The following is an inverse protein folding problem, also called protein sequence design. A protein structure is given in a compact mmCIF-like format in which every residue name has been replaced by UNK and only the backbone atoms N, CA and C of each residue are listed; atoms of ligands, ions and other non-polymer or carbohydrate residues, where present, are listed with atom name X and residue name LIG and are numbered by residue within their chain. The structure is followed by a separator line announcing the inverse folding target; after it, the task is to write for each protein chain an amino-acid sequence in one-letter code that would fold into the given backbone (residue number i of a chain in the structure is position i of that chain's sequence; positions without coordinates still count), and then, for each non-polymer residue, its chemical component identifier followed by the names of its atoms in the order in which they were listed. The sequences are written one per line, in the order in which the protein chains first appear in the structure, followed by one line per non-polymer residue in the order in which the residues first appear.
data_IF_841840198482
#
_entry.id   IF_841840198482
#
_cell.length_a   1.000
_cell.length_b   1.000
_cell.length_c   1.000
_cell.angle_alpha   90.00
_cell.angle_beta   90.00
_cell.angle_gamma   90.00
#
_symmetry.space_group_name_H-M   'P 1'
#
loop_
_entity.id
_entity.type
_entity.pdbx_description
1 polymer ?
#
# COMPACT_ATOMS: atom_id res chain seq x y z
N UNK A 1 -21.99 18.08 27.50
CA UNK A 1 -20.91 18.68 27.34
C UNK A 1 -19.81 18.68 27.22
N UNK A 2 -19.01 17.94 26.53
CA UNK A 2 -17.39 17.31 26.81
C UNK A 2 -16.35 18.52 27.01
N UNK A 3 -15.76 18.78 27.71
CA UNK A 3 -14.44 19.53 27.62
C UNK A 3 -13.03 18.83 28.11
N UNK A 4 -12.13 18.71 27.04
CA UNK A 4 -10.98 18.01 26.85
C UNK A 4 -9.77 19.23 27.32
N UNK A 5 -8.99 19.00 28.16
CA UNK A 5 -7.79 20.06 28.23
C UNK A 5 -6.35 19.25 28.33
N UNK A 6 -5.52 19.38 27.27
CA UNK A 6 -4.58 18.67 27.10
C UNK A 6 -3.26 19.42 27.19
N UNK A 7 -2.29 19.05 28.25
CA UNK A 7 -1.01 19.15 27.99
C UNK A 7 0.00 19.06 27.30
N UNK A 8 0.66 20.15 26.40
CA UNK A 8 1.38 19.74 25.50
C UNK A 8 2.87 19.43 25.66
N UNK A 9 3.50 18.28 25.14
CA UNK A 9 5.26 18.49 24.90
C UNK A 9 5.85 19.13 24.34
N UNK A 10 7.03 19.31 24.40
CA UNK A 10 7.82 19.93 23.64
C UNK A 10 8.86 19.11 22.89
N UNK A 11 8.67 19.08 21.59
CA UNK A 11 9.75 18.19 20.85
C UNK A 11 10.50 19.06 19.99
N UNK A 12 11.60 18.78 19.73
CA UNK A 12 12.57 19.30 18.87
C UNK A 12 12.24 18.02 17.57
N UNK A 13 12.02 18.71 16.59
CA UNK A 13 11.42 17.99 15.15
C UNK A 13 12.78 18.46 14.52
N UNK A 14 13.66 17.68 13.97
CA UNK A 14 14.59 17.64 12.66
C UNK A 14 13.75 17.63 11.34
N UNK A 15 13.36 18.70 10.78
CA UNK A 15 12.85 18.72 9.51
C UNK A 15 13.84 17.58 8.65
N UNK A 16 13.79 16.19 8.37
CA UNK A 16 14.26 15.65 7.03
C UNK A 16 13.43 16.22 5.60
N UNK A 17 14.14 16.81 4.73
CA UNK A 17 13.59 17.04 3.41
C UNK A 17 13.25 15.47 2.52
N UNK A 18 12.04 15.77 1.42
CA UNK A 18 11.71 14.55 0.90
C UNK A 18 12.73 15.18 -0.32
N UNK A 19 13.36 13.94 -0.77
CA UNK A 19 13.92 14.04 -2.57
C UNK A 19 13.23 13.82 -2.89
N UNK A 20 13.70 14.29 -4.57
CA UNK A 20 13.38 14.06 -6.06
C UNK A 20 13.10 12.44 -6.47
N UNK A 21 11.90 11.61 -5.89
CA UNK A 21 12.58 10.63 -6.40
C UNK A 21 11.99 9.87 -7.88
N UNK A 22 12.31 9.69 -8.88
CA UNK A 22 11.85 9.33 -10.39
C UNK A 22 11.24 8.16 -9.73
N UNK A 23 9.99 7.52 -9.99
CA UNK A 23 9.29 6.45 -9.59
C UNK A 23 9.40 5.58 -11.40
N UNK A 24 9.73 4.50 -10.96
CA UNK A 24 9.14 3.71 -12.11
C UNK A 24 8.04 2.91 -12.88
N UNK A 25 7.45 3.22 -11.70
CA UNK A 25 6.10 2.58 -11.64
C UNK A 25 5.29 3.27 -10.69
N UNK A 26 4.14 3.98 -11.14
CA UNK A 26 2.78 3.97 -9.78
C UNK A 26 2.09 3.50 -10.38
N UNK A 27 0.94 3.03 -9.23
CA UNK A 27 -0.21 1.69 -8.82
C UNK A 27 -1.23 2.87 -7.97
N UNK A 28 -2.49 3.23 -8.69
CA UNK A 28 -3.22 3.33 -8.12
C UNK A 28 -4.90 2.69 -7.98
N UNK A 29 -4.76 2.47 -6.55
CA UNK A 29 -5.84 1.31 -6.52
C UNK A 29 -7.07 1.85 -5.02
N UNK A 30 -7.83 1.46 -5.19
CA UNK A 30 -8.87 1.27 -4.16
C UNK A 30 -8.24 1.50 -2.45
N UNK A 31 -8.22 1.84 -1.73
CA UNK A 31 -7.55 1.93 -0.53
C UNK A 31 -8.40 0.96 0.58
N UNK A 32 -9.44 0.61 0.64
CA UNK A 32 -9.83 -0.77 1.04
C UNK A 32 -9.38 -2.05 0.44
N UNK A 33 -9.62 -2.10 -0.87
CA UNK A 33 -8.75 -3.53 -1.71
C UNK A 33 -7.35 -3.47 -1.43
N UNK A 34 -6.70 -2.63 -1.48
CA UNK A 34 -5.24 -2.50 -0.23
C UNK A 34 -5.07 -3.04 0.49
N UNK A 35 -6.06 -2.53 1.26
CA UNK A 35 -5.77 -2.96 2.75
C UNK A 35 -6.55 -4.28 3.40
N UNK A 36 -7.04 -4.71 2.43
CA UNK A 36 -7.80 -6.08 2.04
C UNK A 36 -6.17 -7.02 2.11
N UNK A 37 -5.80 -6.93 0.94
CA UNK A 37 -4.93 -7.57 -0.26
C UNK A 37 -3.66 -7.42 1.31
N UNK A 38 -3.27 -6.19 1.95
CA UNK A 38 -2.31 -6.57 3.07
C UNK A 38 -2.66 -7.43 4.29
N UNK A 39 -3.94 -7.38 4.95
CA UNK A 39 -4.33 -8.32 5.77
C UNK A 39 -4.71 -9.52 5.60
N UNK A 40 -4.96 -10.13 4.91
CA UNK A 40 -5.37 -11.46 4.33
C UNK A 40 -3.59 -11.89 4.02
N UNK A 41 -2.61 -11.39 3.53
CA UNK A 41 -0.99 -11.33 2.79
C UNK A 41 -0.72 -11.71 4.35
N UNK A 42 -1.07 -10.86 5.33
CA UNK A 42 -0.16 -11.37 6.75
C UNK A 42 -0.46 -12.16 7.83
N UNK A 43 -1.54 -12.87 6.94
CA UNK A 43 -1.82 -13.86 7.75
C UNK A 43 -0.87 -15.43 7.53
N UNK A 44 -0.44 -15.00 6.11
CA UNK A 44 0.42 -16.14 6.01
C UNK A 44 2.26 -16.11 5.71
N UNK A 45 2.58 -14.76 5.68
CA UNK A 45 3.97 -13.95 5.63
C UNK A 45 3.74 -12.38 6.26
N UNK A 46 5.43 -12.64 6.44
CA UNK A 46 5.10 -10.92 7.07
C UNK A 46 6.32 -10.23 6.10
N UNK A 47 6.62 -11.03 4.93
CA UNK A 47 6.91 -10.06 3.67
C UNK A 47 6.05 -10.29 2.53
N UNK A 48 5.42 -9.48 1.78
CA UNK A 48 4.57 -9.38 0.52
C UNK A 48 5.53 -8.86 -0.33
N UNK A 49 5.51 -9.53 -1.70
CA UNK A 49 6.02 -9.00 -2.91
C UNK A 49 5.57 -8.56 -3.98
N UNK A 50 5.82 -7.41 -4.64
CA UNK A 50 4.73 -6.19 -5.66
C UNK A 50 5.47 -6.58 -6.44
N UNK A 51 5.12 -7.07 -7.70
CA UNK A 51 5.23 -6.97 -9.34
C UNK A 51 4.56 -6.59 -10.05
N UNK A 52 4.57 -5.06 -10.98
CA UNK A 52 4.19 -4.71 -11.40
C UNK A 52 4.32 -5.11 -12.91
N UNK A 53 3.47 -5.09 -14.30
CA UNK A 53 3.88 -5.01 -15.35
C UNK A 53 2.58 -3.93 -16.07
N UNK A 54 2.58 -3.77 -17.34
CA UNK A 54 2.06 -2.74 -18.22
C UNK A 54 0.43 -3.09 -17.91
N UNK A 55 0.06 -4.03 -17.31
CA UNK A 55 -1.36 -4.54 -18.08
C UNK A 55 -1.58 -5.15 -16.33
N UNK A 56 -1.17 -5.21 -15.45
CA UNK A 56 -1.49 -5.87 -14.52
C UNK A 56 -0.57 -5.34 -12.95
N UNK A 57 -0.95 -5.54 -12.04
CA UNK A 57 -0.13 -5.63 -10.91
C UNK A 57 -0.28 -6.55 -9.89
N UNK A 58 0.81 -7.21 -9.29
CA UNK A 58 0.45 -8.72 -8.85
C UNK A 58 1.13 -8.37 -6.71
N UNK A 59 -0.01 -8.95 -6.51
CA UNK A 59 0.95 -8.94 -5.07
C UNK A 59 1.02 -10.71 -4.44
N UNK A 60 1.95 -10.87 -3.97
CA UNK A 60 2.66 -12.28 -3.90
C UNK A 60 3.25 -12.44 -2.27
N UNK A 61 2.74 -13.59 -1.66
CA UNK A 61 3.54 -13.85 -0.41
C UNK A 61 3.86 -15.63 -0.42
N UNK A 62 4.52 -15.73 0.03
CA UNK A 62 5.37 -17.55 0.11
C UNK A 62 5.68 -17.39 2.08
N UNK A 63 5.17 -18.42 2.41
CA UNK A 63 5.67 -18.49 4.04
C UNK A 63 5.62 -20.03 4.71
N UNK A 64 5.62 -20.63 5.15
CA UNK A 64 5.85 -21.84 5.86
C UNK A 64 4.18 -22.52 5.79
N UNK A 65 3.50 -21.91 5.81
CA UNK A 65 1.82 -22.17 5.79
C UNK A 65 1.60 -22.37 4.81
N UNK A 66 2.05 -21.58 3.96
CA UNK A 66 1.27 -21.77 2.36
C UNK A 66 2.09 -20.54 1.37
N UNK A 67 1.55 -20.38 0.25
CA UNK A 67 1.40 -19.30 -0.75
C UNK A 67 0.07 -18.45 -1.35
N UNK A 68 0.04 -17.55 -1.20
CA UNK A 68 -0.85 -16.99 -1.87
C UNK A 68 -0.40 -15.58 -2.90
N UNK A 69 -1.60 -15.40 -4.00
CA UNK A 69 -1.24 -14.37 -4.85
C UNK A 69 -2.71 -13.74 -5.31
N UNK A 70 -2.49 -12.54 -5.24
CA UNK A 70 -3.62 -11.68 -5.99
C UNK A 70 -3.37 -11.03 -6.97
N UNK A 71 -3.62 -10.59 -8.35
CA UNK A 71 -3.38 -10.17 -9.06
C UNK A 71 -4.53 -9.19 -9.58
N UNK A 72 -4.49 -7.80 -9.62
CA UNK A 72 -5.28 -6.75 -10.11
C UNK A 72 -5.07 -6.08 -11.53
N UNK A 73 -5.73 -6.48 -12.77
CA UNK A 73 -5.55 -5.59 -14.19
C UNK A 73 -6.14 -4.62 -13.79
N UNK A 74 -5.51 -3.64 -15.11
CA UNK A 74 -5.57 -2.29 -15.32
C UNK A 74 -7.08 -1.78 -15.47
N UNK A 75 -7.81 -1.03 -14.88
CA UNK A 75 -8.98 -0.84 -15.42
C UNK A 75 -9.31 0.58 -14.54
N UNK A 76 -10.01 1.15 -15.83
CA UNK A 76 -9.67 2.93 -15.41
C UNK A 76 -11.33 3.11 -15.77
N UNK A 77 -12.29 2.22 -16.26
CA UNK A 77 -13.77 2.49 -15.91
C UNK A 77 -14.50 2.22 -15.15
N UNK A 78 -14.45 1.62 -13.97
CA UNK A 78 -15.38 1.23 -12.93
C UNK A 78 -14.51 1.94 -12.00
N UNK A 79 -15.69 2.79 -11.66
CA UNK A 79 -14.89 4.32 -10.18
C UNK A 79 -15.01 3.20 -9.03
N UNK A 80 -15.74 2.30 -8.55
CA UNK A 80 -15.82 1.52 -7.54
C UNK A 80 -14.33 0.62 -7.52
N UNK A 81 -13.83 -0.25 -8.25
CA UNK A 81 -12.48 -1.04 -8.65
C UNK A 81 -11.35 -0.59 -9.38
N UNK A 82 -11.58 0.95 -9.60
CA UNK A 82 -10.73 1.44 -10.45
C UNK A 82 -9.43 1.23 -9.64
N UNK A 83 -8.44 0.79 -11.61
CA UNK A 83 -6.92 0.45 -10.65
C UNK A 83 -5.90 1.01 -12.16
N UNK A 84 -5.41 1.99 -11.88
CA UNK A 84 -4.75 2.91 -12.76
C UNK A 84 -2.83 2.13 -12.50
N UNK A 85 -2.68 2.32 -13.94
CA UNK A 85 -1.18 1.27 -13.46
C UNK A 85 -0.36 2.71 -14.79
N UNK A 86 0.43 3.09 -13.77
CA UNK A 86 1.91 3.72 -14.88
C UNK A 86 3.47 3.08 -15.00
N UNK A 87 3.52 2.07 -15.90
CA UNK A 87 4.60 1.74 -15.81
C UNK A 87 5.57 1.95 -16.68
N UNK A 88 6.96 2.20 -16.49
CA UNK A 88 7.63 2.59 -17.54
C UNK A 88 8.64 1.53 -17.29
N UNK A 89 9.45 1.23 -16.35
CA UNK A 89 10.10 -0.42 -15.85
C UNK A 89 8.95 -1.26 -15.62
N UNK A 90 8.75 -2.41 -15.38
CA UNK A 90 8.22 -3.46 -14.47
C UNK A 90 9.58 -3.85 -13.18
N UNK A 91 8.84 -3.50 -12.01
CA UNK A 91 9.69 -3.70 -11.02
C UNK A 91 9.11 -4.88 -10.24
N UNK A 92 9.84 -5.58 -9.48
CA UNK A 92 9.53 -6.74 -8.93
C UNK A 92 10.09 -6.42 -7.14
N UNK A 93 9.64 -5.91 -6.29
CA UNK A 93 10.25 -5.29 -4.85
C UNK A 93 9.50 -6.02 -3.62
N UNK A 94 10.20 -6.64 -2.84
CA UNK A 94 9.63 -7.19 -1.47
C UNK A 94 9.23 -5.91 -0.41
N UNK A 95 8.68 -5.87 0.18
CA UNK A 95 8.09 -4.61 1.21
C UNK A 95 7.56 -5.88 2.59
N UNK A 96 7.76 -5.20 3.64
CA UNK A 96 7.63 -5.83 5.17
C UNK A 96 6.19 -5.46 5.67
N UNK A 97 5.19 -6.49 5.80
CA UNK A 97 3.60 -5.65 5.71
C UNK A 97 3.40 -5.24 6.99
N UNK A 98 4.34 -5.80 7.52
CA UNK A 98 4.59 -4.82 9.40
C UNK A 98 3.93 -3.01 8.77
N UNK A 99 4.87 -2.90 7.67
CA UNK A 99 4.86 -0.91 7.87
C UNK A 99 3.75 -0.75 6.88
N UNK A 100 3.20 -1.78 5.98
CA UNK A 100 1.59 -1.57 5.10
C UNK A 100 0.67 -1.56 5.84
N UNK A 101 1.05 -2.61 6.74
CA UNK A 101 -0.45 -2.48 7.86
C UNK A 101 -0.53 -1.11 8.41
N UNK A 102 0.73 -0.41 8.85
CA UNK A 102 0.65 0.82 9.34
C UNK A 102 0.03 1.98 8.49
N UNK A 103 0.65 1.97 7.27
CA UNK A 103 -0.32 3.07 5.99
C UNK A 103 -1.66 2.34 6.02
N UNK A 104 -1.99 1.37 6.14
CA UNK A 104 -3.47 1.13 5.78
C UNK A 104 -4.72 1.72 6.87
N UNK A 105 -3.89 1.90 8.19
CA UNK A 105 -4.52 2.73 9.59
C UNK A 105 -5.32 4.08 8.50
N UNK A 106 -4.74 4.66 7.28
CA UNK A 106 -5.07 5.62 7.09
C UNK A 106 -6.07 5.93 5.73
N UNK A 107 -6.51 4.32 5.60
CA UNK A 107 -7.64 4.48 4.50
C UNK A 107 -8.75 4.60 4.61
N UNK A 108 -9.16 5.03 5.82
CA UNK A 108 -10.72 6.07 5.81
C UNK A 108 -10.42 7.49 5.50
N UNK A 109 -9.07 8.25 5.20
CA UNK A 109 -8.90 9.29 4.67
C UNK A 109 -8.68 9.60 3.21
N UNK A 110 -9.03 8.68 2.38
CA UNK A 110 -9.41 8.62 0.98
C UNK A 110 -9.77 7.07 0.12
N UNK A 111 -10.56 7.27 -0.60
CA UNK A 111 -11.24 6.41 -1.08
C UNK A 111 -9.94 5.59 -2.15
N UNK A 112 -9.41 6.15 -2.16
CA UNK A 112 -8.19 5.75 -3.46
C UNK A 112 -6.79 5.79 -2.54
#
# INVERSE_FOLDING_TARGET
KSEFNLNLLTIDSESLGIPDTQYSSIVTLPSAEFSRICREMSAISDTINIETSKESVKFSVSGEIGSGSTTIEHNDESKDEKCILEVDEPVNLSFALRYLNYFNKAATLSSQ
#
